data_IF_924185643163
#
_entry.id   IF_924185643163
#
_cell.length_a   1.000
_cell.length_b   1.000
_cell.length_c   1.000
_cell.angle_alpha   90.00
_cell.angle_beta   90.00
_cell.angle_gamma   90.00
#
_symmetry.space_group_name_H-M   'P 1'
#
loop_
_entity.id
_entity.type
_entity.pdbx_description
1 polymer ?
#
# COMPACT_ATOMS: atom_id res chain seq x y z
N UNK A 1 20.01 23.86 -12.03
CA UNK A 1 20.50 22.51 -11.46
C UNK A 1 18.88 21.84 -11.18
N UNK A 2 18.99 20.56 -12.60
CA UNK A 2 17.88 19.84 -11.98
C UNK A 2 18.78 19.10 -10.97
N UNK A 3 17.32 19.19 -9.82
CA UNK A 3 17.77 18.25 -8.65
C UNK A 3 17.41 16.95 -9.18
N UNK A 4 18.15 16.15 -9.98
CA UNK A 4 17.55 14.80 -10.75
C UNK A 4 16.90 14.03 -9.45
N UNK A 5 15.76 14.14 -9.11
CA UNK A 5 15.01 13.17 -8.03
C UNK A 5 14.60 12.05 -9.20
N UNK A 6 15.31 10.98 -8.71
CA UNK A 6 15.15 9.86 -9.68
C UNK A 6 13.83 9.46 -9.52
N UNK A 7 13.07 8.72 -10.14
CA UNK A 7 11.83 8.34 -10.19
C UNK A 7 11.57 7.75 -9.44
N UNK A 8 12.21 6.82 -7.97
CA UNK A 8 12.04 6.09 -7.49
C UNK A 8 12.48 7.09 -5.85
N UNK A 9 11.50 6.46 -4.50
CA UNK A 9 12.29 6.64 -3.29
C UNK A 9 13.03 6.05 -3.01
N UNK A 10 13.71 6.91 -2.19
CA UNK A 10 14.97 6.45 -1.87
C UNK A 10 14.92 6.96 0.03
N UNK A 11 15.29 5.92 0.45
CA UNK A 11 16.17 6.15 2.12
C UNK A 11 17.30 5.88 1.82
N UNK A 12 17.77 6.93 2.67
CA UNK A 12 19.72 6.13 3.30
C UNK A 12 19.64 6.28 4.65
N UNK A 13 19.69 4.93 5.09
CA UNK A 13 20.01 4.70 6.25
C UNK A 13 21.23 3.98 6.82
N UNK A 14 21.58 3.48 5.62
CA UNK A 14 23.67 2.91 5.84
C UNK A 14 24.37 3.08 4.53
N UNK A 15 24.76 2.43 4.14
CA UNK A 15 25.72 2.34 2.54
C UNK A 15 25.28 2.11 1.51
N UNK A 16 23.60 1.15 2.10
CA UNK A 16 23.11 0.87 0.72
C UNK A 16 21.93 1.52 1.32
N UNK A 17 21.22 2.20 -0.13
CA UNK A 17 19.65 2.61 0.27
C UNK A 17 18.39 1.97 0.04
N UNK A 18 17.39 2.07 0.98
CA UNK A 18 16.14 1.70 0.45
C UNK A 18 15.35 1.95 -0.61
N UNK A 19 15.37 1.45 -1.24
CA UNK A 19 14.44 1.77 -2.70
C UNK A 19 13.02 1.45 -2.46
N UNK A 20 12.30 2.26 -3.23
CA UNK A 20 10.34 2.13 -2.99
C UNK A 20 10.14 2.30 -2.15
N UNK A 21 8.25 3.34 -2.18
CA UNK A 21 8.18 3.66 -1.13
C UNK A 21 7.30 2.43 0.01
N UNK A 22 6.92 1.27 -0.46
CA UNK A 22 6.64 0.24 0.10
C UNK A 22 7.52 -0.60 0.87
N UNK A 23 8.68 -0.62 0.41
CA UNK A 23 10.09 -1.12 1.06
C UNK A 23 10.67 -0.11 2.32
N UNK A 24 10.27 1.03 2.01
CA UNK A 24 10.62 2.01 3.03
C UNK A 24 9.15 1.78 4.33
N UNK A 25 7.97 1.92 3.72
CA UNK A 25 7.28 2.19 4.89
C UNK A 25 7.31 0.25 5.46
N UNK A 26 7.88 -0.60 5.03
CA UNK A 26 7.87 -1.92 5.75
C UNK A 26 9.27 -1.55 7.17
N UNK A 27 10.19 -0.98 6.26
CA UNK A 27 11.62 0.19 7.21
C UNK A 27 11.09 0.59 8.55
N UNK A 28 10.34 1.53 8.02
CA UNK A 28 9.42 2.11 9.51
C UNK A 28 8.55 1.82 10.09
N UNK A 29 7.86 1.19 9.94
CA UNK A 29 6.95 0.29 10.56
C UNK A 29 7.68 -0.69 11.56
N UNK A 30 8.63 -1.40 11.18
CA UNK A 30 9.50 -2.19 12.15
C UNK A 30 10.39 -0.97 13.00
N UNK A 31 10.99 0.03 12.64
CA UNK A 31 11.59 0.99 13.20
C UNK A 31 11.08 1.87 14.65
N UNK A 32 10.07 2.13 13.99
CA UNK A 32 9.25 2.88 15.09
C UNK A 32 7.97 2.61 16.08
N UNK A 33 8.16 0.98 16.35
CA UNK A 33 7.02 0.43 17.25
C UNK A 33 5.53 0.75 16.98
N UNK A 34 5.48 0.81 15.40
CA UNK A 34 3.94 1.23 15.31
C UNK A 34 2.74 0.34 15.49
N UNK A 35 1.73 0.88 15.99
CA UNK A 35 0.90 0.31 16.54
C UNK A 35 0.20 -0.87 15.15
N UNK A 36 0.42 -0.03 13.90
CA UNK A 36 0.40 -1.07 12.34
C UNK A 36 1.39 -2.62 12.31
N UNK A 37 2.33 -2.88 13.45
CA UNK A 37 3.46 -3.77 13.36
C UNK A 37 3.03 -5.11 12.47
N UNK A 38 4.29 -4.53 11.37
CA UNK A 38 4.53 -5.91 10.63
C UNK A 38 5.27 -7.14 11.18
N UNK A 39 6.21 -7.36 11.73
CA UNK A 39 6.83 -8.38 12.68
C UNK A 39 6.63 -9.25 12.93
N UNK A 40 5.39 -8.76 14.10
CA UNK A 40 4.72 -9.95 15.41
C UNK A 40 3.54 -10.72 14.16
N UNK A 41 3.37 -10.48 13.00
CA UNK A 41 2.26 -11.30 12.75
C UNK A 41 2.15 -12.68 11.52
N UNK A 42 1.01 -13.19 11.92
CA UNK A 42 1.45 -14.43 10.95
C UNK A 42 1.17 -14.55 9.31
N UNK A 43 0.52 -12.93 9.16
CA UNK A 43 -0.04 -12.70 7.82
C UNK A 43 1.46 -11.70 6.96
N UNK A 44 2.74 -12.02 7.57
CA UNK A 44 3.73 -10.72 7.01
C UNK A 44 3.70 -10.86 5.42
N UNK A 45 3.07 -12.84 4.98
CA UNK A 45 3.63 -12.89 3.43
C UNK A 45 2.38 -12.39 2.81
N UNK A 46 1.25 -11.79 3.45
CA UNK A 46 -0.28 -11.40 2.95
C UNK A 46 -0.10 -9.92 2.53
N UNK A 47 0.91 -9.49 3.83
CA UNK A 47 0.57 -7.77 3.42
C UNK A 47 1.92 -7.57 2.50
N UNK A 48 3.46 -8.52 2.59
CA UNK A 48 4.11 -8.13 1.06
C UNK A 48 3.13 -8.46 0.04
N UNK A 49 2.52 -9.48 -0.04
CA UNK A 49 1.70 -9.39 -1.75
C UNK A 49 1.28 -8.04 -1.77
N UNK A 50 0.61 -7.52 -0.77
CA UNK A 50 -0.17 -6.52 -0.75
C UNK A 50 0.30 -5.22 -0.94
N UNK A 51 1.29 -5.03 -0.45
CA UNK A 51 2.84 -4.19 -1.21
C UNK A 51 3.13 -4.04 -2.45
N UNK A 52 3.46 -5.38 -2.83
CA UNK A 52 3.69 -5.93 -4.53
C UNK A 52 2.53 -5.16 -5.59
N UNK A 53 1.14 -5.27 -4.85
CA UNK A 53 0.11 -5.03 -5.68
C UNK A 53 0.09 -3.67 -5.41
N UNK A 54 0.16 -2.57 -4.41
CA UNK A 54 0.34 -1.75 -4.35
C UNK A 54 1.82 -0.78 -5.01
N UNK A 55 2.87 -1.31 -5.21
CA UNK A 55 3.42 -0.94 -5.74
C UNK A 55 3.59 -0.85 -7.54
N UNK A 56 2.72 -2.02 -7.90
CA UNK A 56 2.58 -2.19 -9.48
C UNK A 56 1.35 -1.27 -9.26
N UNK A 57 0.86 -0.72 -8.79
CA UNK A 57 -1.16 0.08 -8.92
C UNK A 57 -0.18 1.50 -9.66
N UNK A 58 0.61 1.31 -8.67
CA UNK A 58 1.62 2.93 -9.08
C UNK A 58 2.21 3.48 -10.31
N UNK A 59 2.60 1.81 -10.81
CA UNK A 59 3.34 1.43 -12.10
C UNK A 59 2.58 1.00 -13.14
N UNK A 60 1.37 0.96 -13.30
CA UNK A 60 0.72 0.51 -14.32
C UNK A 60 0.49 1.66 -14.94
N UNK A 61 0.53 0.85 -16.16
CA UNK A 61 0.72 1.82 -17.59
C UNK A 61 -0.24 1.90 -18.41
N UNK A 62 -1.22 0.99 -17.78
CA UNK A 62 -2.76 1.17 -18.56
C UNK A 62 -3.50 0.91 -17.13
N UNK A 63 -4.98 1.72 -17.74
CA UNK A 63 -5.75 1.57 -17.07
C UNK A 63 -6.42 0.04 -16.70
N UNK A 64 -6.40 -0.95 -17.67
CA UNK A 64 -6.98 -2.01 -17.71
C UNK A 64 -5.83 -2.90 -16.93
N UNK A 65 -4.59 -2.45 -16.43
CA UNK A 65 -3.79 -3.37 -15.85
C UNK A 65 -3.71 -3.00 -14.48
N UNK A 66 -4.20 -1.39 -14.19
CA UNK A 66 -4.46 -0.78 -12.76
C UNK A 66 -5.58 -1.62 -12.46
N UNK A 67 -7.23 -1.61 -13.15
CA UNK A 67 -8.11 -2.40 -12.58
C UNK A 67 -7.89 -3.85 -12.71
N UNK A 68 -7.33 -4.74 -12.99
CA UNK A 68 -6.98 -5.72 -12.80
C UNK A 68 -6.42 -5.96 -10.88
N UNK A 69 -5.58 -5.17 -10.93
CA UNK A 69 -4.96 -4.66 -9.65
C UNK A 69 -5.49 -4.01 -8.41
N UNK A 70 -6.65 -3.49 -8.55
CA UNK A 70 -7.36 -2.99 -7.64
C UNK A 70 -8.86 -3.95 -7.19
N UNK A 71 -9.04 -4.80 -8.60
CA UNK A 71 -9.63 -5.64 -8.15
C UNK A 71 -8.95 -6.91 -7.82
N UNK A 72 -7.62 -6.88 -7.12
CA UNK A 72 -6.97 -8.06 -6.45
C UNK A 72 -7.24 -7.21 -5.38
N UNK A 73 -6.82 -5.83 -4.66
CA UNK A 73 -7.05 -5.05 -3.56
C UNK A 73 -8.77 -5.84 -3.04
N UNK A 74 -9.40 -5.27 -4.22
CA UNK A 74 -11.13 -5.57 -3.84
C UNK A 74 -11.56 -7.20 -3.09
N UNK A 75 -10.61 -7.90 -3.45
CA UNK A 75 -10.85 -9.76 -3.21
C UNK A 75 -10.59 -9.86 -2.20
N UNK A 76 -9.25 -9.09 -1.97
CA UNK A 76 -8.28 -9.64 0.09
C UNK A 76 -9.20 -8.64 0.78
N UNK A 77 -9.84 -7.85 0.64
CA UNK A 77 -10.52 -7.47 1.47
C UNK A 77 -12.39 -7.78 1.62
N UNK A 78 -13.08 -9.07 0.52
CA UNK A 78 -13.82 -9.24 0.70
C UNK A 78 -14.79 -9.09 1.39
N UNK A 79 -15.55 -9.47 2.48
CA UNK A 79 -16.23 -8.88 3.56
C UNK A 79 -15.82 -7.96 4.47
N UNK A 80 -14.18 -8.25 4.57
CA UNK A 80 -13.68 -7.37 5.95
C UNK A 80 -13.57 -6.43 5.78
N UNK A 81 -13.09 -5.59 7.34
CA UNK A 81 -13.12 -4.33 7.65
C UNK A 81 -11.72 -3.76 6.50
N UNK A 82 -10.67 -4.46 6.66
CA UNK A 82 -9.04 -4.12 6.20
C UNK A 82 -8.64 -5.54 5.72
N UNK A 83 -7.84 -4.81 4.75
CA UNK A 83 -6.85 -5.74 3.73
C UNK A 83 -6.96 -6.83 3.91
N UNK A 84 -6.28 -7.39 5.39
CA UNK A 84 -5.42 -8.76 5.90
C UNK A 84 -6.51 -9.27 6.88
N UNK A 85 -8.17 -9.52 6.51
CA UNK A 85 -8.95 -9.90 7.28
C UNK A 85 -9.04 -9.13 8.87
N UNK A 86 -8.50 -8.22 9.14
CA UNK A 86 -8.22 -8.15 10.74
C UNK A 86 -9.09 -6.85 10.83
N UNK A 87 -9.49 -6.71 12.25
CA UNK A 87 -10.12 -5.37 13.02
C UNK A 87 -9.51 -4.71 13.29
N UNK A 88 -8.19 -4.60 12.77
CA UNK A 88 -6.99 -3.36 12.67
C UNK A 88 -6.10 -3.10 11.39
N UNK A 89 -6.22 -1.80 11.14
CA UNK A 89 -5.36 -1.87 9.84
C UNK A 89 -4.03 -2.23 9.84
N UNK A 90 -3.26 -2.38 8.94
CA UNK A 90 -2.25 -2.83 8.23
C UNK A 90 -1.08 -1.79 7.86
N UNK A 91 -0.09 -1.98 7.58
CA UNK A 91 0.95 -1.07 6.50
C UNK A 91 0.49 -1.41 5.24
N UNK A 92 -0.42 -2.60 5.17
CA UNK A 92 -1.04 -2.98 3.66
C UNK A 92 -2.29 -2.11 3.56
N UNK A 93 -2.74 -1.42 4.62
CA UNK A 93 -4.13 -0.41 4.05
C UNK A 93 -3.32 1.17 4.29
N UNK A 94 -2.48 0.91 4.80
CA UNK A 94 -1.59 2.51 4.11
C UNK A 94 -1.08 2.73 2.86
N UNK A 95 -0.54 1.76 2.46
CA UNK A 95 0.43 1.76 1.23
C UNK A 95 -0.87 1.01 0.11
N UNK A 96 -2.09 0.78 0.05
CA UNK A 96 -2.90 0.41 -0.58
C UNK A 96 -4.13 1.83 -0.98
N UNK A 97 -3.82 2.60 0.35
CA UNK A 97 -4.73 3.85 0.84
C UNK A 97 -3.97 5.06 -0.80
N UNK A 98 -2.34 5.00 -0.38
CA UNK A 98 -1.63 5.66 -1.09
C UNK A 98 -1.39 5.41 -2.47
N UNK A 99 -1.42 4.21 -2.89
CA UNK A 99 -1.02 3.97 -4.05
C UNK A 99 -2.60 4.29 -5.08
N UNK A 100 -3.62 4.12 -4.40
CA UNK A 100 -5.45 4.37 -4.74
C UNK A 100 -4.79 5.85 -5.08
N UNK A 101 -5.00 6.75 -3.80
CA UNK A 101 -4.74 8.27 -3.79
C UNK A 101 -4.18 8.74 -5.14
N UNK A 102 -2.89 8.07 -5.35
CA UNK A 102 -2.26 8.45 -6.16
C UNK A 102 -2.29 8.53 -7.85
N UNK A 103 -2.58 6.69 -7.97
CA UNK A 103 -2.50 6.11 -9.12
C UNK A 103 -4.28 6.07 -9.74
N UNK A 104 -4.92 6.47 -9.28
CA UNK A 104 -6.28 6.00 -9.65
C UNK A 104 -7.37 7.10 -9.43
N UNK A 105 -8.73 7.18 -10.04
CA UNK A 105 -9.61 7.85 -9.87
C UNK A 105 -10.45 7.28 -8.75
N UNK A 106 -11.55 8.20 -8.38
CA UNK A 106 -12.47 7.21 -7.52
C UNK A 106 -13.74 6.42 -8.35
N UNK A 107 -13.81 6.82 -9.78
CA UNK A 107 -14.52 6.03 -10.33
C UNK A 107 -13.92 5.09 -10.92
N UNK A 108 -12.26 4.81 -10.47
CA UNK A 108 -11.72 3.38 -11.34
C UNK A 108 -12.11 2.52 -9.98
N UNK A 109 -12.38 2.80 -8.45
CA UNK A 109 -12.54 1.53 -7.79
C UNK A 109 -13.97 1.20 -7.37
N UNK A 110 -13.68 -0.19 -6.93
CA UNK A 110 -15.25 -0.84 -6.91
C UNK A 110 -15.84 -0.02 -5.65
N UNK A 111 -17.53 -0.39 -5.72
CA UNK A 111 -18.06 0.10 -4.20
C UNK A 111 -17.45 -0.41 -2.90
N UNK A 112 -16.72 -1.48 -2.78
CA UNK A 112 -16.23 -1.87 -1.95
C UNK A 112 -14.92 -1.27 -1.23
N UNK A 113 -14.04 -1.17 -2.45
CA UNK A 113 -12.93 -0.44 -1.79
C UNK A 113 -13.11 1.20 -1.70
N UNK A 114 -13.89 1.78 -2.35
CA UNK A 114 -14.86 2.85 -2.37
C UNK A 114 -15.01 3.19 -0.42
N UNK A 115 -15.52 2.14 0.37
CA UNK A 115 -15.49 2.31 1.81
C UNK A 115 -15.11 2.32 2.45
N UNK A 116 -14.18 1.06 2.41
CA UNK A 116 -12.59 0.92 2.46
C UNK A 116 -11.76 2.15 2.68
N UNK A 117 -11.97 2.99 1.42
CA UNK A 117 -11.17 3.99 1.15
C UNK A 117 -11.37 5.42 2.23
N UNK A 118 -12.97 5.21 1.58
CA UNK A 118 -13.18 6.44 2.95
C UNK A 118 -13.15 5.94 4.61
N UNK A 119 -12.94 5.37 5.07
CA UNK A 119 -12.63 4.94 6.17
C UNK A 119 -11.11 5.18 6.60
N UNK A 120 -9.94 4.58 5.42
CA UNK A 120 -8.91 5.00 5.26
C UNK A 120 -8.78 6.46 6.19
N UNK A 121 -9.65 7.56 5.10
CA UNK A 121 -9.19 9.20 5.29
C UNK A 121 -9.42 9.67 6.64
N UNK A 122 -10.22 8.54 7.79
CA UNK A 122 -10.47 9.12 8.72
C UNK A 122 -9.83 8.60 9.74
N UNK A 123 -8.81 7.21 9.42
CA UNK A 123 -8.14 7.03 10.27
C UNK A 123 -6.34 6.71 9.96
N UNK A 124 -5.96 7.27 9.01
CA UNK A 124 -4.94 8.18 8.44
C UNK A 124 -4.34 9.43 7.67
#
# INVERSE_FOLDING_TARGET
MDFGVGANTELLVSHVPILGEVNLLRYLARAIKSPLNYDSDSDCIEIDSLLDICYLIVRARTKTERASLLQSLNKSLGKAQWLVGRSQASIADVAAYSAIKQASNMNEISANLGKWFHRCETVF
#
